data_IF_695803844084
#
_entry.id   IF_695803844084
#
_cell.length_a   1.000
_cell.length_b   1.000
_cell.length_c   1.000
_cell.angle_alpha   90.00
_cell.angle_beta   90.00
_cell.angle_gamma   90.00
#
_symmetry.space_group_name_H-M   'P 1'
#
loop_
_entity.id
_entity.type
_entity.pdbx_description
1 polymer ?
#
# COMPACT_ATOMS: atom_id res chain seq x y z
N UNK A 1 7.39 9.25 21.92
CA UNK A 1 8.86 9.49 20.92
C UNK A 1 7.91 8.93 18.98
N UNK A 2 7.27 9.35 18.50
CA UNK A 2 7.15 9.26 17.03
C UNK A 2 8.00 9.00 16.32
N UNK A 3 8.06 7.79 15.98
CA UNK A 3 9.40 7.37 14.98
C UNK A 3 8.61 8.30 13.28
N UNK A 4 10.02 9.04 13.31
CA UNK A 4 10.13 9.82 11.93
C UNK A 4 9.66 8.55 10.82
N UNK A 5 9.02 8.27 10.27
CA UNK A 5 8.51 7.48 8.98
C UNK A 5 9.71 8.27 8.30
N UNK A 6 10.87 7.53 7.75
CA UNK A 6 11.65 7.92 7.23
C UNK A 6 11.40 7.93 5.54
N UNK A 7 10.47 7.09 5.51
CA UNK A 7 9.69 6.76 3.87
C UNK A 7 8.00 7.50 3.51
N UNK A 8 7.77 8.28 4.29
CA UNK A 8 6.95 9.68 4.39
C UNK A 8 5.35 8.49 4.47
N UNK A 9 5.02 7.39 4.67
CA UNK A 9 3.75 6.86 4.91
C UNK A 9 2.72 7.88 5.52
N UNK A 10 1.52 8.25 4.97
CA UNK A 10 0.48 8.88 5.54
C UNK A 10 -0.69 8.56 5.30
N UNK A 11 -1.42 7.31 5.67
CA UNK A 11 -2.35 6.65 5.12
C UNK A 11 -3.36 7.10 6.00
N UNK A 12 -4.69 7.36 5.24
CA UNK A 12 -6.26 8.01 6.01
C UNK A 12 -7.24 6.83 4.87
N UNK A 13 -7.57 5.66 5.62
CA UNK A 13 -8.43 4.52 5.16
C UNK A 13 -9.77 5.02 5.21
N UNK A 14 -10.31 6.06 4.58
CA UNK A 14 -11.74 7.15 4.87
C UNK A 14 -12.67 5.55 4.46
N UNK A 15 -12.62 4.79 3.32
CA UNK A 15 -13.28 4.20 2.60
C UNK A 15 -13.77 2.76 3.35
N UNK A 16 -13.17 2.48 4.28
CA UNK A 16 -13.28 1.59 5.47
C UNK A 16 -14.69 2.19 6.50
N UNK A 17 -14.79 3.28 6.00
CA UNK A 17 -16.16 3.83 7.13
C UNK A 17 -17.43 3.77 6.57
N UNK A 18 -17.15 3.34 5.59
CA UNK A 18 -18.74 2.83 4.42
C UNK A 18 -19.20 1.48 5.11
N UNK A 19 -19.91 0.88 5.41
CA UNK A 19 -21.16 -0.46 4.86
C UNK A 19 -20.11 -1.32 4.53
N UNK A 20 -20.25 -2.27 5.46
CA UNK A 20 -19.93 -3.17 5.05
C UNK A 20 -19.83 -4.71 3.66
N UNK A 21 -21.41 -3.69 3.36
CA UNK A 21 -21.84 -4.50 2.20
C UNK A 21 -20.97 -4.18 0.71
N UNK A 22 -19.93 -2.52 1.33
CA UNK A 22 -19.17 -2.09 -0.12
C UNK A 22 -17.85 -2.39 -0.22
N UNK A 23 -17.40 -3.64 0.82
CA UNK A 23 -16.14 -4.17 0.64
C UNK A 23 -15.69 -5.54 1.63
N UNK A 24 -14.60 -5.95 1.47
CA UNK A 24 -14.66 -6.92 2.70
C UNK A 24 -13.24 -6.64 2.92
N UNK A 25 -12.59 -6.68 3.72
CA UNK A 25 -11.33 -6.77 4.61
C UNK A 25 -10.26 -8.05 4.40
N UNK A 26 -9.04 -7.74 3.53
CA UNK A 26 -8.43 -9.20 3.63
C UNK A 26 -6.88 -8.33 3.02
N UNK A 27 -6.16 -9.18 3.47
CA UNK A 27 -4.70 -8.95 3.75
C UNK A 27 -4.37 -9.82 2.08
N UNK A 28 -2.90 -9.04 1.99
CA UNK A 28 -2.34 -9.73 0.52
C UNK A 28 -1.67 -10.83 0.48
N UNK A 29 -1.56 -11.68 -0.17
CA UNK A 29 -0.92 -12.71 -0.33
C UNK A 29 0.40 -12.51 -0.51
N UNK A 30 1.40 -13.23 0.17
CA UNK A 30 3.08 -12.92 0.05
C UNK A 30 3.38 -13.89 -0.93
N UNK A 31 4.44 -13.08 -1.50
CA UNK A 31 5.55 -14.15 -2.92
C UNK A 31 6.43 -14.34 -2.51
N UNK A 32 7.30 -14.78 -3.22
CA UNK A 32 8.53 -15.46 -2.78
C UNK A 32 9.33 -14.10 -3.71
N UNK A 33 10.54 -14.29 -2.61
CA UNK A 33 11.89 -13.16 -3.02
C UNK A 33 11.85 -12.35 -4.29
N UNK A 34 10.66 -11.28 -3.64
CA UNK A 34 10.07 -10.04 -4.10
C UNK A 34 11.76 -8.99 -4.57
N UNK A 35 11.28 -8.48 -5.65
CA UNK A 35 12.17 -7.37 -6.16
C UNK A 35 12.06 -6.50 -6.65
N UNK A 36 12.48 -5.27 -6.57
CA UNK A 36 12.26 -3.92 -7.38
C UNK A 36 12.63 -3.74 -8.73
N UNK A 37 11.62 -4.37 -10.12
CA UNK A 37 11.82 -3.56 -11.38
C UNK A 37 12.66 -2.41 -11.55
N UNK A 38 11.23 -1.58 -11.06
CA UNK A 38 11.34 -0.31 -11.72
C UNK A 38 10.40 0.77 -10.58
N UNK A 39 10.83 1.56 -9.96
CA UNK A 39 10.14 3.25 -9.25
C UNK A 39 10.17 3.81 -9.97
N UNK A 40 9.12 4.40 -9.96
CA UNK A 40 8.49 6.20 -10.66
C UNK A 40 8.90 7.28 -9.79
N UNK A 41 10.14 7.77 -9.52
CA UNK A 41 10.67 8.98 -8.42
C UNK A 41 10.00 9.97 -8.30
N UNK A 42 9.28 10.59 -9.69
CA UNK A 42 8.65 11.58 -9.43
C UNK A 42 7.93 11.40 -8.88
N UNK A 43 6.86 10.35 -9.26
CA UNK A 43 5.28 10.08 -8.34
C UNK A 43 5.34 9.62 -7.10
N UNK A 44 6.70 9.37 -6.43
CA UNK A 44 7.33 8.96 -5.20
C UNK A 44 7.32 10.47 -4.50
N UNK A 45 7.68 10.98 -4.61
CA UNK A 45 8.00 12.22 -4.19
C UNK A 45 6.30 13.35 -4.51
N UNK A 46 5.84 13.46 -5.31
CA UNK A 46 4.55 13.94 -5.36
C UNK A 46 3.86 13.16 -4.06
N UNK A 47 3.49 11.80 -4.03
CA UNK A 47 2.78 11.72 -2.50
C UNK A 47 3.57 11.90 -1.24
N UNK A 48 4.31 12.28 -1.38
CA UNK A 48 5.40 12.83 0.08
C UNK A 48 6.11 11.63 0.48
N UNK A 49 6.43 10.62 -0.07
CA UNK A 49 7.42 9.34 -0.20
C UNK A 49 9.01 10.01 -0.36
N UNK A 50 9.80 8.85 0.26
CA UNK A 50 11.33 9.17 -0.04
C UNK A 50 11.42 8.15 -1.14
N UNK A 51 11.73 8.12 -2.22
CA UNK A 51 12.32 7.42 -3.08
C UNK A 51 13.39 6.38 -3.18
N UNK A 52 14.45 7.55 -2.70
CA UNK A 52 15.50 6.22 -1.49
C UNK A 52 15.41 5.25 -0.74
N UNK A 53 14.51 5.18 0.15
CA UNK A 53 13.81 4.51 0.93
C UNK A 53 13.06 3.37 0.27
N UNK A 54 12.07 3.61 -0.39
CA UNK A 54 11.67 2.78 -1.11
C UNK A 54 12.21 1.48 -1.80
N UNK A 55 13.57 1.80 -1.99
CA UNK A 55 14.10 0.65 -2.35
C UNK A 55 14.96 -0.10 -1.66
N UNK A 56 15.04 0.17 -0.40
CA UNK A 56 15.11 -0.79 1.01
C UNK A 56 14.65 -2.03 1.03
N UNK A 57 15.13 -3.14 1.29
CA UNK A 57 14.25 -4.43 1.35
C UNK A 57 12.82 -4.42 1.63
N UNK A 58 12.66 -3.71 3.23
CA UNK A 58 11.23 -3.55 4.02
C UNK A 58 10.57 -2.95 3.24
N UNK A 59 10.77 -1.85 1.76
CA UNK A 59 9.97 -1.53 1.33
C UNK A 59 9.84 -1.76 0.00
N UNK A 60 10.04 -2.80 -0.13
CA UNK A 60 10.13 -3.95 -1.38
C UNK A 60 9.02 -4.35 -0.81
N UNK A 61 9.50 -5.28 0.23
CA UNK A 61 8.23 -6.20 0.82
C UNK A 61 6.82 -5.85 1.04
N UNK A 62 6.78 -4.26 1.08
CA UNK A 62 5.37 -3.96 1.23
C UNK A 62 4.70 -4.07 0.13
N UNK A 63 5.64 -3.30 -1.32
CA UNK A 63 4.74 -3.29 -2.62
C UNK A 63 4.77 -4.58 -3.09
N UNK A 64 5.30 -5.50 -2.79
CA UNK A 64 5.13 -7.06 -2.61
C UNK A 64 3.86 -7.59 -2.27
N UNK A 65 3.44 -7.38 -1.21
CA UNK A 65 1.75 -8.16 -0.73
C UNK A 65 2.97 -8.79 0.50
N UNK A 66 4.01 -8.59 1.14
CA UNK A 66 4.98 -9.57 2.02
C UNK A 66 4.80 -8.82 3.50
N UNK A 67 4.15 -7.54 3.15
CA UNK A 67 4.46 -6.17 4.65
C UNK A 67 3.46 -5.70 4.07
N UNK A 68 3.06 -4.49 5.59
CA UNK A 68 2.12 -3.61 5.37
C UNK A 68 2.48 -2.52 5.99
N UNK A 69 2.41 -1.47 5.51
CA UNK A 69 2.92 -0.01 6.08
C UNK A 69 2.09 0.05 6.77
N UNK A 70 2.65 1.31 7.57
CA UNK A 70 2.17 2.05 9.17
C UNK A 70 0.83 2.29 9.05
N UNK A 71 -0.59 1.94 9.39
CA UNK A 71 -2.29 2.41 9.51
C UNK A 71 -2.51 2.21 7.99
N UNK A 72 -1.79 0.84 7.21
CA UNK A 72 -2.71 0.39 6.42
C UNK A 72 -4.08 -0.17 6.43
N UNK A 73 -5.34 -0.36 5.70
CA UNK A 73 -6.22 -1.30 6.29
C UNK A 73 -6.68 -2.04 4.95
N UNK A 74 -6.40 -2.82 4.44
CA UNK A 74 -6.23 -3.48 3.29
C UNK A 74 -7.60 -4.08 2.86
N UNK A 75 -8.41 -3.87 1.88
CA UNK A 75 -9.68 -4.05 1.32
C UNK A 75 -10.16 -4.25 0.10
N UNK A 76 -10.91 -5.76 -0.14
CA UNK A 76 -11.50 -5.55 -1.64
C UNK A 76 -12.57 -5.21 -1.36
N UNK A 77 -12.54 -4.21 -2.49
CA UNK A 77 -13.83 -3.23 -2.76
C UNK A 77 -15.07 -4.27 -3.49
N UNK A 78 -16.59 -4.08 -3.27
CA UNK A 78 -17.56 -4.56 -3.96
C UNK A 78 -17.78 -3.43 -5.27
N UNK A 79 -17.80 -4.41 -6.27
CA UNK A 79 -17.97 -3.64 -7.72
C UNK A 79 -18.99 -4.31 -8.32
N UNK A 80 -20.01 -3.90 -9.34
CA UNK A 80 -20.89 -4.15 -10.62
C UNK A 80 -20.85 -3.67 -11.67
N UNK A 81 -20.89 -4.22 -12.81
CA UNK A 81 -20.92 -3.68 -14.13
C UNK A 81 -21.52 -4.53 -15.05
N UNK A 82 -22.00 -3.60 -16.46
CA UNK A 82 -22.55 -4.60 -17.66
C UNK A 82 -21.22 -5.17 -18.37
N UNK A 83 -20.77 -6.78 -18.15
CA UNK A 83 -20.24 -7.07 -19.72
C UNK A 83 -21.21 -8.06 -20.38
N UNK A 84 -20.94 -7.26 -21.58
CA UNK A 84 -21.97 -7.60 -22.76
C UNK A 84 -22.96 -7.94 -22.68
#
# INVERSE_FOLDING_TARGET
MTKNNETGWNLDNSYTTLPQSFYTEIPPTPVSSPELVKLNHSLAISLGLTPEELKKEAEIAIFAGNALPEGAHPLAQAYAGHQF
#
